data_IF_648621823110
#
_entry.id   IF_648621823110
#
_cell.length_a   1.000
_cell.length_b   1.000
_cell.length_c   1.000
_cell.angle_alpha   90.00
_cell.angle_beta   90.00
_cell.angle_gamma   90.00
#
_symmetry.space_group_name_H-M   'P 1'
#
loop_
_entity.id
_entity.type
_entity.pdbx_description
1 polymer ?
#
# COMPACT_ATOMS: atom_id res chain seq x y z
N UNK A 1 -9.30 12.58 -19.68
CA UNK A 1 -8.81 13.88 -19.33
C UNK A 1 -7.70 12.97 -18.26
N UNK A 2 -6.61 13.38 -18.30
CA UNK A 2 -6.16 12.93 -17.05
C UNK A 2 -6.16 13.88 -15.50
N UNK A 3 -6.98 12.89 -14.97
CA UNK A 3 -7.25 13.44 -13.34
C UNK A 3 -6.12 13.44 -12.09
N UNK A 4 -5.34 14.72 -11.83
CA UNK A 4 -4.44 14.38 -11.63
C UNK A 4 -5.17 14.31 -9.61
N UNK A 5 -4.93 13.29 -9.14
CA UNK A 5 -5.33 12.98 -7.94
C UNK A 5 -4.10 13.23 -6.80
N UNK A 6 -4.79 14.24 -5.81
CA UNK A 6 -3.37 14.68 -5.16
C UNK A 6 -2.95 13.74 -3.89
N UNK A 7 -1.51 13.38 -3.87
CA UNK A 7 -1.37 12.64 -2.60
C UNK A 7 -2.07 12.68 -1.58
N UNK A 8 -2.24 11.93 -1.43
CA UNK A 8 -2.85 11.45 0.44
C UNK A 8 -1.78 11.12 1.18
N UNK A 9 -2.36 11.91 2.63
CA UNK A 9 -1.22 10.75 4.17
C UNK A 9 -2.22 10.15 4.59
N UNK A 10 -1.91 9.75 4.96
CA UNK A 10 -3.20 8.31 5.50
C UNK A 10 -2.66 7.86 6.77
N UNK A 11 -3.01 8.43 7.90
CA UNK A 11 -2.57 6.90 9.16
C UNK A 11 -3.15 5.87 8.68
N UNK A 12 -2.34 4.84 8.44
CA UNK A 12 -2.82 3.40 8.57
C UNK A 12 -3.44 3.04 9.97
N UNK A 13 -3.51 3.61 11.17
CA UNK A 13 -4.22 2.93 11.88
C UNK A 13 -3.07 1.76 12.75
N UNK A 14 -4.27 1.40 13.70
CA UNK A 14 -3.54 -0.02 14.77
C UNK A 14 -3.83 -0.93 13.24
N UNK A 15 -3.66 -2.34 13.54
CA UNK A 15 -3.86 -3.30 12.59
C UNK A 15 -5.03 -3.71 12.62
N UNK A 16 -5.69 -3.86 13.73
CA UNK A 16 -7.24 -3.66 14.69
C UNK A 16 -8.17 -2.81 13.76
N UNK A 17 -7.77 -1.83 12.79
CA UNK A 17 -9.12 -0.79 12.18
C UNK A 17 -9.89 -1.36 11.28
N UNK A 18 -9.42 -2.74 10.66
CA UNK A 18 -10.69 -3.20 9.88
C UNK A 18 -12.09 -3.68 11.03
N UNK A 19 -11.82 -4.14 12.12
CA UNK A 19 -12.81 -4.78 12.88
C UNK A 19 -12.99 -3.27 13.95
N UNK A 20 -12.99 -2.36 13.87
CA UNK A 20 -13.04 -0.88 14.58
C UNK A 20 -14.45 -0.28 14.22
N UNK A 21 -15.23 -0.09 14.97
CA UNK A 21 -16.37 0.69 14.71
C UNK A 21 -16.02 2.43 15.06
N UNK A 22 -15.13 2.65 13.76
CA UNK A 22 -13.70 4.40 14.13
C UNK A 22 -14.35 5.38 13.15
N UNK A 23 -14.53 6.74 12.93
CA UNK A 23 -14.48 7.73 11.64
C UNK A 23 -13.05 7.25 10.87
N UNK A 24 -12.16 6.79 10.98
CA UNK A 24 -11.28 6.59 10.31
C UNK A 24 -11.17 4.85 9.71
N UNK A 25 -12.51 4.70 10.19
CA UNK A 25 -12.68 3.07 8.95
C UNK A 25 -13.32 3.78 7.77
N UNK A 26 -14.77 4.27 8.58
CA UNK A 26 -15.42 4.89 7.57
C UNK A 26 -14.69 6.13 6.72
N UNK A 27 -14.29 6.96 6.91
CA UNK A 27 -13.03 7.86 5.98
C UNK A 27 -12.92 6.82 4.72
N UNK A 28 -11.52 5.91 5.19
CA UNK A 28 -10.97 4.96 4.11
C UNK A 28 -11.85 4.13 3.14
N UNK A 29 -13.21 3.60 3.65
CA UNK A 29 -13.93 2.86 2.95
C UNK A 29 -14.73 3.68 1.92
N UNK A 30 -15.12 5.39 2.45
CA UNK A 30 -15.65 6.39 1.46
C UNK A 30 -14.80 6.94 0.36
N UNK A 31 -13.14 6.65 0.61
CA UNK A 31 -12.41 7.19 -0.11
C UNK A 31 -12.73 6.31 -2.41
N UNK A 32 -13.26 5.28 -2.24
CA UNK A 32 -13.52 5.04 -3.56
C UNK A 32 -14.58 5.83 -4.18
N UNK A 33 -15.67 6.57 -3.65
CA UNK A 33 -16.50 7.28 -3.72
C UNK A 33 -16.23 8.56 -3.93
N UNK A 34 -15.12 9.00 -3.10
CA UNK A 34 -14.53 10.12 -3.39
C UNK A 34 -13.23 10.49 -4.63
N UNK A 35 -12.97 9.58 -4.82
CA UNK A 35 -11.81 9.72 -5.82
C UNK A 35 -12.06 9.08 -7.04
N UNK A 36 -11.78 9.68 -8.33
CA UNK A 36 -11.37 8.78 -9.40
C UNK A 36 -11.04 7.61 -9.69
N UNK A 37 -11.30 6.44 -9.97
CA UNK A 37 -10.59 4.89 -10.13
C UNK A 37 -9.17 5.42 -10.36
N UNK A 38 -8.19 5.22 -9.28
CA UNK A 38 -6.74 4.88 -10.49
C UNK A 38 -6.42 4.08 -11.03
N UNK A 39 -5.55 4.53 -12.03
CA UNK A 39 -5.00 2.97 -12.94
C UNK A 39 -4.27 2.38 -11.99
N UNK A 40 -2.80 2.95 -11.30
CA UNK A 40 -2.18 2.40 -10.08
C UNK A 40 -2.06 3.06 -9.02
N UNK A 41 -1.71 2.29 -8.01
CA UNK A 41 -1.82 3.20 -6.48
C UNK A 41 -0.23 2.88 -5.73
N UNK A 42 0.57 3.80 -5.96
CA UNK A 42 1.87 4.13 -4.99
C UNK A 42 1.68 4.46 -3.54
N UNK A 43 2.19 2.98 -3.08
CA UNK A 43 2.10 3.39 -1.44
C UNK A 43 3.59 3.70 -0.82
N UNK A 44 3.73 4.48 -0.19
CA UNK A 44 5.00 4.91 0.29
C UNK A 44 4.89 4.12 2.30
N UNK A 45 5.32 3.04 2.48
CA UNK A 45 5.21 2.62 3.92
C UNK A 45 5.93 2.98 4.64
N UNK A 46 5.54 3.61 6.12
CA UNK A 46 6.58 3.64 7.11
C UNK A 46 7.27 2.36 7.70
N UNK A 47 6.86 1.36 7.47
CA UNK A 47 7.20 -0.17 7.46
C UNK A 47 8.26 -0.68 7.08
N UNK A 48 8.64 0.05 5.86
CA UNK A 48 9.58 -1.02 5.27
C UNK A 48 10.70 0.25 5.37
N UNK A 49 11.86 0.44 6.25
CA UNK A 49 12.77 1.27 5.88
C UNK A 49 13.81 0.06 5.38
N UNK A 50 14.80 0.99 4.11
CA UNK A 50 15.90 0.55 3.36
C UNK A 50 16.85 1.49 3.47
N UNK A 51 17.88 1.27 3.48
CA UNK A 51 18.84 2.07 3.14
C UNK A 51 18.93 3.37 1.68
N UNK A 52 18.38 3.04 0.74
CA UNK A 52 17.84 3.72 -0.23
C UNK A 52 16.05 3.33 -0.40
N UNK A 53 15.79 4.04 -1.49
CA UNK A 53 14.34 3.75 -1.72
C UNK A 53 14.29 2.33 -2.51
N UNK A 54 13.39 1.58 -1.92
CA UNK A 54 13.15 0.39 -2.50
C UNK A 54 12.23 0.54 -2.93
N UNK A 55 11.59 -0.25 -4.04
CA UNK A 55 10.51 -0.17 -5.36
C UNK A 55 10.23 -1.88 -5.29
N UNK A 56 9.22 -2.24 -4.98
CA UNK A 56 8.20 -3.45 -4.66
C UNK A 56 7.79 -3.68 -6.26
N UNK A 57 8.44 -4.98 -7.27
CA UNK A 57 8.78 -5.15 -8.55
C UNK A 57 7.78 -6.50 -8.57
N UNK A 58 6.64 -6.95 -7.91
CA UNK A 58 5.84 -8.32 -8.11
C UNK A 58 4.82 -8.15 -8.97
N UNK A 59 4.51 -8.92 -9.17
CA UNK A 59 3.45 -9.68 -10.22
C UNK A 59 1.92 -9.46 -9.15
N UNK A 60 2.23 -9.80 -8.20
CA UNK A 60 1.14 -10.41 -7.02
C UNK A 60 1.92 -10.28 -5.33
N UNK A 61 1.33 -9.04 -5.01
CA UNK A 61 1.60 -9.44 -3.36
C UNK A 61 0.93 -10.19 -2.74
N UNK A 62 2.35 -10.76 -1.63
CA UNK A 62 1.56 -11.28 -0.72
C UNK A 62 1.84 -10.34 0.47
N UNK A 63 0.76 -10.58 1.55
CA UNK A 63 0.31 -9.63 2.69
C UNK A 63 1.58 -10.25 3.78
N UNK A 64 1.62 -9.49 4.57
CA UNK A 64 2.76 -9.28 5.58
C UNK A 64 2.32 -8.99 6.54
N UNK A 65 2.11 -9.75 7.71
CA UNK A 65 1.53 -9.76 8.89
C UNK A 65 2.91 -9.21 9.67
N UNK A 66 3.50 -7.86 9.62
CA UNK A 66 4.48 -7.30 10.41
C UNK A 66 3.99 -6.76 12.25
N UNK A 67 3.44 -7.55 12.57
CA UNK A 67 2.85 -6.71 13.92
C UNK A 67 2.68 -8.83 14.87
N UNK A 68 2.40 -8.35 16.30
CA UNK A 68 2.36 -9.69 17.15
C UNK A 68 1.44 -9.41 18.10
N UNK A 69 1.00 -9.97 18.74
CA UNK A 69 0.32 -9.88 19.75
C UNK A 69 -1.15 -9.55 19.46
N UNK A 70 -2.11 -9.83 18.49
CA UNK A 70 -3.53 -9.45 18.26
C UNK A 70 -3.80 -10.53 18.14
N UNK A 71 -5.60 -10.53 18.00
CA UNK A 71 -6.27 -12.11 17.83
C UNK A 71 -6.06 -12.64 16.81
N UNK A 72 -6.37 -13.75 16.76
CA UNK A 72 -5.97 -14.52 15.64
C UNK A 72 -6.89 -14.27 14.27
N UNK A 73 -7.93 -13.59 14.22
CA UNK A 73 -9.01 -13.11 13.07
C UNK A 73 -8.07 -12.54 12.61
N UNK A 74 -7.02 -11.74 12.76
CA UNK A 74 -6.28 -10.50 12.16
C UNK A 74 -5.42 -11.29 10.96
N UNK A 75 -4.48 -12.34 11.71
CA UNK A 75 -3.68 -13.17 11.07
C UNK A 75 -4.36 -14.00 9.91
N UNK A 76 -5.46 -14.18 9.68
CA UNK A 76 -6.52 -14.37 8.53
C UNK A 76 -6.79 -13.65 7.62
N UNK A 77 -6.88 -12.35 7.63
CA UNK A 77 -7.34 -11.56 6.76
C UNK A 77 -5.94 -11.31 5.58
N UNK A 78 -6.03 -11.47 4.41
CA UNK A 78 -5.44 -11.70 3.48
C UNK A 78 -5.64 -10.25 2.36
N UNK A 79 -4.72 -9.83 1.82
CA UNK A 79 -5.08 -8.82 0.57
C UNK A 79 -4.09 -9.26 -0.63
N UNK A 80 -4.21 -10.09 -1.56
CA UNK A 80 -3.57 -10.59 -2.24
C UNK A 80 -3.40 -9.65 -4.09
N UNK A 81 -3.24 -8.33 -3.37
CA UNK A 81 -3.50 -7.28 -4.23
C UNK A 81 -2.45 -7.40 -5.59
N UNK A 82 -2.74 -7.23 -6.56
CA UNK A 82 -2.00 -7.02 -8.21
C UNK A 82 -0.79 -6.05 -7.87
N UNK A 83 0.24 -6.47 -8.38
CA UNK A 83 1.32 -5.57 -8.39
C UNK A 83 1.38 -5.43 -9.68
N UNK A 84 2.12 -4.66 -10.85
CA UNK A 84 2.42 -4.32 -11.50
C UNK A 84 4.42 -3.81 -11.93
N UNK A 85 5.15 -4.96 -12.72
CA UNK A 85 6.11 -4.43 -12.49
C UNK A 85 6.95 -3.89 -13.83
N UNK A 86 6.00 -2.89 -14.73
CA UNK A 86 6.09 -1.92 -15.67
C UNK A 86 5.98 -1.02 -15.01
N UNK A 87 5.15 -0.58 -14.14
CA UNK A 87 5.21 0.48 -13.62
C UNK A 87 6.22 0.54 -11.89
N UNK A 88 7.20 -0.37 -11.35
CA UNK A 88 8.06 -0.30 -10.58
C UNK A 88 9.30 -0.15 -11.69
N UNK A 89 9.49 -0.73 -12.72
CA UNK A 89 10.61 -0.12 -13.50
C UNK A 89 10.31 1.33 -13.57
N UNK A 90 9.18 1.91 -14.26
CA UNK A 90 8.92 3.37 -14.00
C UNK A 90 9.15 4.04 -13.09
N UNK A 91 8.88 3.53 -11.71
CA UNK A 91 9.40 4.41 -10.83
C UNK A 91 10.74 4.48 -10.50
N UNK A 92 11.61 3.32 -10.71
CA UNK A 92 12.98 3.21 -10.94
C UNK A 92 13.62 3.82 -11.78
N UNK A 93 13.22 4.09 -12.84
CA UNK A 93 13.68 5.48 -14.11
C UNK A 93 13.49 6.37 -13.17
N UNK A 94 12.33 7.10 -12.58
CA UNK A 94 12.14 8.40 -12.13
C UNK A 94 12.91 8.59 -11.37
N UNK A 95 13.27 7.88 -10.57
CA UNK A 95 14.10 8.13 -9.28
C UNK A 95 15.44 8.36 -9.63
N UNK A 96 15.89 7.94 -11.17
CA UNK A 96 17.00 7.80 -11.18
C UNK A 96 17.12 9.03 -12.14
N UNK A 97 16.29 9.33 -13.14
CA UNK A 97 16.42 10.71 -13.70
C UNK A 97 16.12 11.72 -12.31
N UNK A 98 15.78 12.07 -11.27
CA UNK A 98 15.61 12.15 -10.14
C UNK A 98 17.22 12.33 -9.37
N UNK A 99 18.24 11.42 -10.14
CA UNK A 99 19.14 11.51 -9.39
C UNK A 99 19.30 11.14 -7.97
N UNK A 100 18.14 10.34 -7.42
CA UNK A 100 18.02 9.05 -6.31
C UNK A 100 18.49 8.11 -6.57
N UNK A 101 19.56 7.53 -6.05
CA UNK A 101 19.47 6.01 -5.71
C UNK A 101 18.57 5.16 -5.53
N UNK A 102 18.11 3.75 -5.99
CA UNK A 102 17.21 3.10 -5.76
C UNK A 102 17.54 1.43 -5.82
N UNK A 103 16.94 0.95 -5.30
CA UNK A 103 16.54 -0.45 -5.11
C UNK A 103 15.38 -1.15 -5.59
N UNK A 104 15.35 -2.42 -6.52
CA UNK A 104 14.05 -3.31 -6.87
C UNK A 104 14.35 -3.96 -5.75
N UNK A 105 12.91 -4.56 -5.41
CA UNK A 105 12.52 -5.88 -4.24
C UNK A 105 11.55 -6.75 -5.64
N UNK A 106 11.78 -7.76 -5.35
CA UNK A 106 11.19 -8.93 -6.30
C UNK A 106 10.07 -9.60 -5.83
N UNK A 107 10.22 -9.79 -4.64
CA UNK A 107 9.75 -10.92 -3.18
C UNK A 107 9.17 -10.12 -2.41
N UNK A 108 8.89 -8.63 -2.15
CA UNK A 108 8.56 -8.26 -1.00
C UNK A 108 7.00 -7.93 -1.16
N UNK A 109 6.46 -8.36 0.00
CA UNK A 109 4.32 -8.00 0.06
C UNK A 109 4.14 -6.70 0.56
N UNK A 110 2.84 -6.80 1.19
CA UNK A 110 2.54 -5.59 1.61
C UNK A 110 2.39 -5.49 3.03
N UNK A 111 3.35 -4.71 3.66
CA UNK A 111 2.96 -4.57 5.18
C UNK A 111 1.64 -4.37 5.97
N UNK A 112 1.08 -3.93 7.02
CA UNK A 112 0.05 -3.61 7.52
C UNK A 112 -0.05 -2.05 7.76
N UNK A 113 0.93 -1.30 7.35
CA UNK A 113 0.77 -0.19 6.64
C UNK A 113 0.37 0.48 4.89
N UNK A 114 -0.11 -0.79 4.67
CA UNK A 114 -0.19 -0.82 3.14
C UNK A 114 -1.56 -1.47 2.78
N UNK A 115 -1.76 -2.30 3.31
CA UNK A 115 -2.46 -3.41 3.04
C UNK A 115 -4.13 -3.43 4.30
N UNK A 116 -4.15 -2.79 4.83
CA UNK A 116 -5.42 -2.20 6.20
C UNK A 116 -5.84 -0.90 5.27
N UNK A 117 -5.01 -0.03 4.98
CA UNK A 117 -5.71 1.00 4.48
C UNK A 117 -6.18 0.49 2.88
N UNK A 118 -5.42 -0.23 1.95
CA UNK A 118 -5.78 -0.59 0.53
C UNK A 118 -7.03 -1.81 0.77
N UNK A 119 -7.23 -2.42 2.06
CA UNK A 119 -7.99 -3.64 1.63
C UNK A 119 -9.44 -2.80 2.07
N UNK A 120 -9.42 -1.45 3.45
CA UNK A 120 -10.62 -0.62 3.44
C UNK A 120 -10.57 0.19 2.05
N UNK A 121 -10.41 0.69 1.85
CA UNK A 121 -10.43 1.68 0.66
C UNK A 121 -10.71 1.09 -0.82
N UNK A 122 -9.70 -0.15 -1.35
CA UNK A 122 -10.02 -1.06 -2.11
C UNK A 122 -10.26 -2.62 -1.95
N UNK A 123 -10.74 -3.44 -1.41
CA UNK A 123 -11.42 -4.48 -1.20
C UNK A 123 -11.00 -5.54 -2.30
N UNK A 124 -10.78 -5.32 -3.47
CA UNK A 124 -11.46 -6.19 -4.69
C UNK A 124 -12.49 -6.02 -5.48
#
# INVERSE_FOLDING_TARGET
MNHMIRPLFLSHGAPTLPFEDVAARDFLKGLPAALPRPRAILVVSAHWETRVPAVNAVERNRTIHDFAGFPEALYQLTYPAPGDPQIADRIVDLLAEAGLPSATDTARGLDHGAWVTLMLAWPG
#
